data_IF_815052154799
#
_entry.id   IF_815052154799
#
_cell.length_a   1.000
_cell.length_b   1.000
_cell.length_c   1.000
_cell.angle_alpha   90.00
_cell.angle_beta   90.00
_cell.angle_gamma   90.00
#
_symmetry.space_group_name_H-M   'P 1'
#
loop_
_entity.id
_entity.type
_entity.pdbx_description
1 polymer ?
#
# COMPACT_ATOMS: atom_id res chain seq x y z
N UNK A 1 -4.98 28.65 0.32
CA UNK A 1 -5.13 27.28 1.12
C UNK A 1 -4.71 26.96 2.32
N UNK A 2 -5.19 26.25 3.29
CA UNK A 2 -4.66 25.92 4.64
C UNK A 2 -3.18 25.22 4.79
N UNK A 3 -2.20 25.54 5.09
CA UNK A 3 -1.42 24.34 5.26
C UNK A 3 -1.46 22.99 6.07
N UNK A 4 -1.49 21.92 5.12
CA UNK A 4 -1.77 20.49 5.66
C UNK A 4 -0.25 20.02 6.04
N UNK A 5 -0.73 19.35 7.74
CA UNK A 5 0.57 18.43 8.43
C UNK A 5 -0.13 17.20 8.58
N UNK A 6 0.88 16.28 8.47
CA UNK A 6 1.00 14.80 8.69
C UNK A 6 1.67 15.21 10.09
N UNK A 7 1.03 15.17 11.30
CA UNK A 7 1.27 14.81 12.83
C UNK A 7 1.87 13.57 13.26
N UNK A 8 1.82 12.21 12.97
CA UNK A 8 1.80 11.27 13.31
C UNK A 8 1.75 10.09 11.98
N UNK A 9 2.75 9.62 12.15
CA UNK A 9 2.21 7.73 10.87
C UNK A 9 3.30 7.12 11.70
N UNK A 10 2.43 5.64 11.42
CA UNK A 10 3.04 3.93 12.07
C UNK A 10 1.82 3.01 11.11
N UNK A 11 2.98 1.77 11.55
CA UNK A 11 2.41 1.36 10.91
C UNK A 11 2.22 -0.54 11.58
N UNK A 12 1.65 -1.53 11.39
CA UNK A 12 2.09 -2.68 12.20
C UNK A 12 3.18 -3.20 10.98
N UNK A 13 3.74 -4.68 11.93
CA UNK A 13 4.64 -5.08 11.04
C UNK A 13 3.88 -6.14 9.52
N UNK A 14 4.62 -6.20 8.67
CA UNK A 14 3.76 -7.18 7.58
C UNK A 14 3.87 -8.95 7.86
N UNK A 15 2.65 -9.45 7.73
CA UNK A 15 3.07 -10.77 8.05
C UNK A 15 2.75 -11.24 6.76
N UNK A 16 3.14 -12.11 6.78
CA UNK A 16 2.90 -13.33 5.08
C UNK A 16 1.94 -13.95 5.24
N UNK A 17 1.68 -14.85 3.99
CA UNK A 17 0.38 -16.10 4.11
C UNK A 17 0.89 -16.82 4.75
N UNK A 18 -0.27 -17.23 5.35
CA UNK A 18 -0.57 -18.24 6.51
C UNK A 18 0.76 -17.70 7.90
N UNK A 19 1.46 -16.67 8.07
CA UNK A 19 2.05 -16.30 9.12
C UNK A 19 1.45 -15.92 10.01
N UNK A 20 1.80 -15.20 11.04
CA UNK A 20 1.60 -14.64 12.41
C UNK A 20 0.19 -13.99 12.46
N UNK A 21 -0.07 -13.00 10.94
CA UNK A 21 -1.36 -12.09 11.32
C UNK A 21 -2.07 -13.25 10.75
N UNK A 22 -2.25 -14.11 10.30
CA UNK A 22 -3.17 -14.82 9.47
C UNK A 22 -4.87 -15.00 10.15
N UNK A 23 -4.98 -14.95 11.18
CA UNK A 23 -6.35 -14.84 12.45
C UNK A 23 -6.31 -13.50 12.67
N UNK A 24 -5.88 -12.18 12.76
CA UNK A 24 -6.31 -11.37 12.90
C UNK A 24 -6.78 -10.26 12.04
N UNK A 25 -8.28 -10.22 12.27
CA UNK A 25 -9.06 -9.64 11.47
C UNK A 25 -8.62 -8.02 11.38
N UNK A 26 -8.59 -7.59 9.62
CA UNK A 26 -8.39 -6.38 9.31
C UNK A 26 -9.06 -5.29 10.36
N UNK A 27 -10.22 -5.19 10.66
CA UNK A 27 -10.90 -4.18 11.44
C UNK A 27 -10.12 -3.69 12.75
N UNK A 28 -9.37 -5.00 13.52
CA UNK A 28 -8.09 -5.30 14.47
C UNK A 28 -6.83 -4.53 14.15
N UNK A 29 -6.35 -4.51 13.17
CA UNK A 29 -5.45 -4.28 12.63
C UNK A 29 -5.24 -2.78 12.57
N UNK A 30 -6.11 -2.68 12.11
CA UNK A 30 -6.72 -1.56 11.63
C UNK A 30 -6.66 -0.02 13.26
N UNK A 31 -7.60 -0.59 14.08
CA UNK A 31 -7.60 -0.17 15.27
C UNK A 31 -6.22 -0.18 16.20
N UNK A 32 -5.49 -1.29 15.88
CA UNK A 32 -4.22 -0.78 16.97
C UNK A 32 -3.12 0.33 15.91
N UNK A 33 -3.33 0.68 14.85
CA UNK A 33 -2.43 1.60 14.58
C UNK A 33 -3.23 2.93 14.24
N UNK A 34 -4.76 3.13 14.05
CA UNK A 34 -5.42 4.39 14.32
C UNK A 34 -5.21 4.69 16.30
N UNK A 35 -5.42 3.63 17.11
CA UNK A 35 -5.22 4.03 18.42
C UNK A 35 -3.34 4.53 18.88
N UNK A 36 -2.51 4.00 18.09
CA UNK A 36 -1.11 4.03 17.99
C UNK A 36 -1.00 5.72 17.34
N UNK A 37 -1.58 6.03 16.15
CA UNK A 37 -1.65 6.90 15.51
C UNK A 37 -1.71 8.26 16.74
N UNK A 38 -2.88 8.10 17.19
CA UNK A 38 -3.17 9.07 17.95
C UNK A 38 -2.80 9.39 19.18
N UNK A 39 -2.09 8.37 19.69
CA UNK A 39 -0.92 8.56 20.66
C UNK A 39 0.11 8.89 20.33
N UNK A 40 0.78 8.83 19.36
CA UNK A 40 1.73 9.42 18.67
C UNK A 40 1.64 11.08 18.24
N UNK A 41 0.48 11.20 17.90
CA UNK A 41 0.04 12.74 17.76
C UNK A 41 -0.40 13.58 19.29
N UNK A 42 -0.19 12.90 20.19
CA UNK A 42 -1.14 13.35 21.27
C UNK A 42 -2.22 13.94 20.91
N UNK A 43 -3.23 13.14 20.17
CA UNK A 43 -4.44 13.90 19.74
C UNK A 43 -5.44 12.51 20.80
N UNK A 44 -6.45 13.49 20.99
CA UNK A 44 -7.14 12.66 22.30
C UNK A 44 -8.55 12.05 20.93
N UNK A 45 -9.16 10.87 21.07
CA UNK A 45 -10.25 10.73 20.19
C UNK A 45 -11.19 11.49 19.63
N UNK A 46 -11.48 11.95 20.85
CA UNK A 46 -12.94 13.19 20.85
C UNK A 46 -12.41 14.48 19.96
N UNK A 47 -11.18 14.67 19.21
CA UNK A 47 -10.64 15.70 19.16
C UNK A 47 -11.03 14.90 17.32
N UNK A 48 -10.74 14.07 16.78
CA UNK A 48 -10.96 13.60 15.52
C UNK A 48 -12.32 13.83 14.69
N UNK A 49 -12.36 14.52 13.83
CA UNK A 49 -13.29 14.89 13.04
C UNK A 49 -13.86 13.42 11.93
N UNK A 50 -12.81 12.82 11.40
CA UNK A 50 -13.25 12.10 10.28
C UNK A 50 -11.94 10.71 10.28
N UNK A 51 -12.95 9.42 9.70
CA UNK A 51 -11.89 8.65 9.90
C UNK A 51 -11.60 7.84 8.18
N UNK A 52 -10.87 7.74 7.13
CA UNK A 52 -10.16 7.80 5.88
C UNK A 52 -9.29 6.14 6.35
N UNK A 53 -10.27 4.56 6.04
CA UNK A 53 -9.48 3.57 5.65
C UNK A 53 -9.61 2.63 4.67
N UNK A 54 -8.69 2.45 3.85
CA UNK A 54 -8.70 1.35 2.85
C UNK A 54 -8.93 0.66 3.37
N UNK A 55 -9.71 -0.39 2.29
CA UNK A 55 -9.88 -2.28 2.60
C UNK A 55 -10.60 -2.21 1.62
N UNK A 56 -9.30 -3.47 1.03
CA UNK A 56 -10.24 -3.62 -0.19
C UNK A 56 -11.09 -5.06 -0.50
N UNK A 57 -10.36 -6.25 0.06
CA UNK A 57 -11.32 -7.78 -0.02
C UNK A 57 -12.23 -7.51 1.88
N UNK A 58 -13.43 -6.98 1.10
CA UNK A 58 -14.50 -6.84 2.65
C UNK A 58 -15.18 -7.40 2.62
N UNK A 59 -15.74 -9.00 1.87
CA UNK A 59 -16.39 -10.06 1.95
C UNK A 59 -15.99 -11.01 2.86
N UNK A 60 -17.47 -10.84 3.55
CA UNK A 60 -17.50 -11.77 4.81
C UNK A 60 -17.12 -10.53 6.59
N UNK A 61 -16.44 -9.47 5.93
CA UNK A 61 -15.78 -8.63 7.01
C UNK A 61 -16.49 -8.08 7.87
N UNK A 62 -18.38 -7.83 7.46
CA UNK A 62 -19.48 -6.87 8.31
C UNK A 62 -19.13 -5.33 7.43
N UNK A 63 -20.20 -4.63 7.74
CA UNK A 63 -20.36 -3.18 7.48
C UNK A 63 -19.45 -2.83 7.95
N UNK A 64 -18.68 -1.63 6.73
CA UNK A 64 -18.42 -0.79 6.88
C UNK A 64 -16.86 -0.82 8.29
N UNK A 65 -15.65 -1.54 6.95
CA UNK A 65 -14.58 -1.69 7.92
C UNK A 65 -13.61 -0.92 8.57
N UNK A 66 -14.34 0.22 8.20
CA UNK A 66 -12.92 1.23 8.52
C UNK A 66 -13.64 1.75 10.09
N UNK A 67 -15.25 1.81 10.02
CA UNK A 67 -16.29 1.99 10.84
C UNK A 67 -15.56 1.53 12.29
N UNK A 68 -15.58 -0.01 12.01
CA UNK A 68 -15.04 -1.00 12.87
C UNK A 68 -13.88 -0.91 13.86
N UNK A 69 -12.91 -0.20 12.86
CA UNK A 69 -11.91 -0.18 13.29
C UNK A 69 -11.79 1.32 14.21
N UNK A 70 -12.19 2.13 13.71
CA UNK A 70 -12.57 3.21 14.35
C UNK A 70 -13.04 3.53 15.53
N UNK A 71 -14.26 2.75 15.95
CA UNK A 71 -14.80 2.30 17.30
C UNK A 71 -14.04 1.31 18.35
N UNK A 72 -13.03 0.07 17.35
CA UNK A 72 -12.50 -0.41 18.44
C UNK A 72 -11.31 0.54 18.88
N UNK A 73 -10.80 1.35 18.21
CA UNK A 73 -9.63 2.25 18.14
C UNK A 73 -9.94 2.94 19.98
N UNK A 74 -11.10 3.29 20.12
CA UNK A 74 -11.77 3.87 21.15
C UNK A 74 -12.28 5.32 20.51
N UNK A 75 -12.44 5.70 19.40
CA UNK A 75 -13.14 6.96 18.22
C UNK A 75 -14.66 6.89 19.23
N UNK A 76 -15.00 8.21 19.72
CA UNK A 76 -16.54 8.38 19.88
C UNK A 76 -17.51 8.15 18.55
N UNK A 77 -18.68 7.48 19.08
CA UNK A 77 -20.11 6.80 18.30
C UNK A 77 -19.99 8.75 17.17
N UNK A 78 -19.63 9.22 17.48
CA UNK A 78 -20.10 10.53 16.92
C UNK A 78 -19.00 11.08 15.47
N UNK A 79 -18.08 9.98 15.61
CA UNK A 79 -16.61 10.48 14.77
C UNK A 79 -17.35 10.10 13.45
N UNK A 80 -16.96 10.24 12.24
CA UNK A 80 -17.77 9.31 11.26
C UNK A 80 -16.46 8.67 10.71
N UNK A 81 -16.93 7.44 9.98
CA UNK A 81 -15.97 6.83 9.44
C UNK A 81 -15.99 6.11 8.11
N UNK A 82 -15.40 6.18 6.98
CA UNK A 82 -15.57 5.45 5.56
C UNK A 82 -14.36 4.56 4.98
N UNK A 83 -14.96 3.61 5.09
CA UNK A 83 -13.94 2.29 3.92
C UNK A 83 -13.78 2.67 2.67
N UNK A 84 -12.66 2.91 2.07
CA UNK A 84 -12.16 3.44 0.90
C UNK A 84 -11.43 2.18 0.30
N UNK A 85 -12.18 1.71 -0.89
CA UNK A 85 -11.49 0.98 -1.98
C UNK A 85 -11.23 1.54 -3.34
N UNK A 86 -9.95 1.73 -3.66
CA UNK A 86 -8.89 2.30 -5.06
C UNK A 86 -7.81 1.46 -5.09
N UNK A 87 -7.92 -0.07 -5.17
CA UNK A 87 -7.71 -1.28 -5.01
C UNK A 87 -5.71 -0.93 -4.36
N UNK A 88 -4.93 -0.81 -4.60
CA UNK A 88 -3.64 -0.94 -4.13
C UNK A 88 -3.37 1.10 -3.47
N UNK A 89 -4.35 1.12 -4.45
CA UNK A 89 -4.19 3.09 -3.84
C UNK A 89 -4.49 3.46 -2.84
N UNK A 90 -5.56 2.50 -2.07
CA UNK A 90 -6.66 2.89 -1.09
C UNK A 90 -5.94 3.64 0.14
N UNK A 91 -4.93 3.11 0.72
CA UNK A 91 -4.40 4.07 1.73
C UNK A 91 -3.63 4.92 1.34
N UNK A 92 -3.12 5.14 0.40
CA UNK A 92 -2.38 6.24 -0.03
C UNK A 92 -3.27 7.37 -0.51
N UNK A 93 -4.21 7.27 -1.22
CA UNK A 93 -5.27 7.88 -1.79
C UNK A 93 -6.40 8.47 -0.14
N UNK A 94 -6.65 7.87 0.70
CA UNK A 94 -6.45 8.14 1.99
C UNK A 94 -6.51 9.44 2.81
N UNK A 95 -4.80 9.45 2.66
CA UNK A 95 -4.19 10.44 3.03
C UNK A 95 -4.66 11.78 2.00
N UNK A 96 -4.47 11.59 0.94
CA UNK A 96 -4.98 12.84 0.14
C UNK A 96 -6.49 13.63 0.12
N UNK A 97 -7.14 12.56 0.25
CA UNK A 97 -8.67 12.64 0.66
C UNK A 97 -8.63 14.05 2.47
N UNK A 98 -8.26 12.99 3.01
CA UNK A 98 -8.01 13.95 4.56
C UNK A 98 -7.34 15.19 4.18
N UNK A 99 -6.58 15.36 3.60
CA UNK A 99 -6.04 16.35 3.23
C UNK A 99 -6.67 17.68 2.57
N UNK A 100 -7.57 17.10 1.48
CA UNK A 100 -8.28 18.04 0.90
C UNK A 100 -9.59 18.29 1.21
N UNK A 101 -10.17 16.88 2.37
CA UNK A 101 -11.60 18.10 3.29
C UNK A 101 -10.80 18.57 4.10
N UNK A 102 -9.65 18.53 4.69
CA UNK A 102 -9.19 20.04 5.83
C UNK A 102 -9.00 21.32 5.11
N UNK A 103 -8.16 20.81 4.15
CA UNK A 103 -8.71 22.17 2.89
C UNK A 103 -9.69 22.84 2.53
N UNK A 104 -10.86 22.33 2.06
CA UNK A 104 -12.37 22.60 2.28
C UNK A 104 -12.90 22.58 3.50
N UNK A 105 -12.04 22.99 4.25
CA UNK A 105 -12.77 23.28 5.65
C UNK A 105 -14.08 22.61 6.25
N UNK A 106 -13.92 20.99 5.97
CA UNK A 106 -15.05 20.27 6.32
C UNK A 106 -14.45 19.27 7.77
N UNK A 107 -13.21 19.76 8.52
CA UNK A 107 -12.53 19.12 9.24
C UNK A 107 -11.37 19.95 9.49
N UNK A 108 -10.76 19.60 10.73
CA UNK A 108 -9.35 19.82 11.52
C UNK A 108 -8.55 18.84 11.30
N UNK A 109 -8.81 17.72 12.16
CA UNK A 109 -8.76 16.34 12.49
C UNK A 109 -8.85 15.23 11.72
N UNK A 110 -8.27 14.56 10.60
CA UNK A 110 -8.40 13.34 10.05
C UNK A 110 -7.38 12.39 10.19
N UNK A 111 -7.89 10.63 10.90
CA UNK A 111 -7.33 9.73 10.66
C UNK A 111 -7.49 9.55 9.40
N UNK A 112 -5.86 8.59 8.47
CA UNK A 112 -6.31 8.10 7.21
C UNK A 112 -5.55 7.34 7.13
N UNK A 113 -5.78 5.99 6.30
CA UNK A 113 -4.56 4.66 6.52
C UNK A 113 -5.25 4.03 5.80
N UNK A 114 -4.98 2.39 5.96
CA UNK A 114 -5.36 1.59 5.45
C UNK A 114 -5.13 0.35 5.97
N UNK A 115 -5.47 -1.21 6.06
CA UNK A 115 -5.99 -1.92 6.17
C UNK A 115 -6.27 -2.98 5.62
N UNK A 116 -5.23 -4.15 5.61
CA UNK A 116 -5.93 -5.68 5.09
C UNK A 116 -5.29 -6.94 5.51
N UNK A 117 -6.16 -8.43 5.39
CA UNK A 117 -5.82 -9.17 6.05
C UNK A 117 -6.03 -9.97 4.66
N UNK A 118 -5.65 -10.57 4.08
CA UNK A 118 -5.60 -11.38 2.72
C UNK A 118 -6.26 -12.99 2.92
N UNK A 119 -5.21 -13.31 4.40
CA UNK A 119 -5.50 -14.55 4.30
C UNK A 119 -6.73 -15.43 4.92
N UNK A 120 -7.79 -13.89 5.57
CA UNK A 120 -8.89 -14.13 5.77
C UNK A 120 -10.17 -14.09 4.81
N UNK A 121 -9.64 -13.88 3.48
CA UNK A 121 -10.48 -13.45 2.00
C UNK A 121 -11.19 -14.69 1.89
N UNK A 122 -12.75 -14.94 2.15
CA UNK A 122 -13.41 -15.69 1.97
C UNK A 122 -13.94 -17.07 0.53
N UNK A 123 -13.89 -17.71 0.14
CA UNK A 123 -14.48 -18.46 -0.91
C UNK A 123 -16.12 -17.68 -0.94
N UNK A 124 -16.61 -17.42 -1.92
CA UNK A 124 -17.59 -16.51 -2.48
C UNK A 124 -18.51 -17.93 -3.30
N UNK A 125 -19.97 -18.10 -2.74
CA UNK A 125 -20.44 -18.60 -3.57
C UNK A 125 -21.63 -17.58 -4.51
N UNK A 126 -21.40 -17.27 -5.84
CA UNK A 126 -21.80 -16.35 -6.45
C UNK A 126 -23.27 -16.42 -6.68
N UNK A 127 -23.91 -17.44 -7.14
CA UNK A 127 -24.95 -17.59 -7.55
C UNK A 127 -25.85 -18.54 -6.15
N UNK A 128 -25.20 -18.66 -5.29
CA UNK A 128 -26.15 -19.49 -4.13
C UNK A 128 -27.10 -18.97 -3.41
N UNK A 129 -27.20 -17.25 -3.20
CA UNK A 129 -28.72 -16.98 -2.95
C UNK A 129 -30.28 -17.71 -3.48
N UNK A 130 -30.08 -18.44 -4.54
CA UNK A 130 -30.77 -18.94 -4.99
C UNK A 130 -30.78 -20.30 -5.07
N UNK A 131 -29.56 -20.95 -4.35
CA UNK A 131 -29.37 -22.42 -3.58
C UNK A 131 -28.91 -23.34 -5.36
N UNK A 132 -28.28 -24.35 -5.04
CA UNK A 132 -27.60 -25.12 -6.17
C UNK A 132 -28.30 -25.11 -7.16
N UNK A 133 -29.80 -25.69 -6.99
CA UNK A 133 -30.70 -26.08 -8.12
C UNK A 133 -31.08 -25.44 -9.35
N UNK A 134 -31.28 -24.23 -8.33
CA UNK A 134 -31.53 -23.03 -9.37
C UNK A 134 -30.53 -21.65 -10.15
N UNK A 135 -29.43 -21.94 -8.72
CA UNK A 135 -28.40 -20.66 -8.77
C UNK A 135 -26.83 -21.53 -9.92
N UNK A 136 -27.58 -22.83 -10.44
CA UNK A 136 -26.18 -23.23 -10.68
C UNK A 136 -26.47 -24.27 -11.83
N UNK A 137 -25.48 -24.57 -13.39
CA UNK A 137 -25.95 -25.61 -14.04
C UNK A 137 -26.11 -26.78 -13.45
N UNK A 138 -26.99 -27.55 -13.83
CA UNK A 138 -26.61 -29.50 -13.42
C UNK A 138 -25.15 -30.00 -13.46
N UNK A 139 -24.98 -30.58 -12.49
CA UNK A 139 -23.59 -30.75 -12.57
C UNK A 139 -22.10 -29.92 -12.38
N UNK A 140 -22.74 -28.66 -12.48
CA UNK A 140 -21.49 -27.67 -12.08
C UNK A 140 -21.71 -26.97 -10.63
N UNK A 141 -21.12 -26.91 -9.85
CA UNK A 141 -20.60 -25.26 -8.51
C UNK A 141 -19.58 -24.85 -8.77
N UNK A 142 -19.52 -23.51 -8.15
CA UNK A 142 -18.50 -23.10 -8.38
C UNK A 142 -18.29 -21.84 -7.05
N UNK A 143 -16.40 -22.48 -6.48
CA UNK A 143 -16.77 -21.50 -5.34
C UNK A 143 -15.28 -20.06 -6.08
N UNK A 144 -16.00 -19.04 -5.32
CA UNK A 144 -14.65 -17.87 -6.58
C UNK A 144 -13.85 -17.56 -5.10
N UNK A 145 -12.84 -17.71 -5.42
CA UNK A 145 -11.63 -16.96 -4.06
C UNK A 145 -12.07 -15.31 -4.49
N UNK A 146 -12.26 -14.50 -3.56
CA UNK A 146 -12.39 -13.55 -3.18
C UNK A 146 -11.35 -12.66 -3.22
N UNK A 147 -10.07 -13.40 -2.56
CA UNK A 147 -8.74 -12.76 -2.93
C UNK A 147 -8.33 -12.49 -4.40
N UNK A 148 -8.69 -13.48 -4.92
CA UNK A 148 -8.35 -13.37 -6.72
C UNK A 148 -8.97 -12.62 -7.43
N UNK A 149 -10.05 -12.59 -7.37
CA UNK A 149 -11.76 -12.42 -8.32
C UNK A 149 -11.39 -10.23 -7.47
N UNK A 150 -11.48 -10.10 -6.24
CA UNK A 150 -11.49 -8.50 -5.72
C UNK A 150 -10.59 -7.66 -6.09
N UNK A 151 -9.52 -8.72 -5.54
CA UNK A 151 -8.04 -7.89 -5.75
C UNK A 151 -6.76 -7.71 -6.67
N UNK A 152 -7.07 -9.13 -7.32
CA UNK A 152 -5.75 -10.03 -7.76
C UNK A 152 -6.45 -9.94 -9.69
N UNK A 153 -7.58 -9.84 -10.01
CA UNK A 153 -8.19 -9.62 -11.54
C UNK A 153 -8.67 -9.01 -11.79
N UNK A 154 -8.17 -8.14 -13.04
CA UNK A 154 -8.61 -7.08 -13.70
C UNK A 154 -10.42 -7.42 -14.15
N UNK A 155 -11.62 -6.73 -13.51
CA UNK A 155 -12.69 -6.78 -14.13
C UNK A 155 -13.24 -5.76 -14.96
N UNK A 156 -11.82 -4.68 -15.82
CA UNK A 156 -12.65 -3.60 -16.47
C UNK A 156 -12.30 -4.17 -17.79
N UNK A 157 -12.22 -5.23 -18.28
CA UNK A 157 -12.60 -5.88 -19.42
C UNK A 157 -11.66 -6.80 -20.20
N UNK A 158 -10.16 -6.37 -19.91
CA UNK A 158 -9.26 -7.49 -19.81
C UNK A 158 -9.26 -8.95 -19.22
N UNK A 159 -9.92 -8.67 -17.95
CA UNK A 159 -9.98 -10.62 -18.05
C UNK A 159 -8.81 -10.97 -17.31
N UNK A 160 -7.84 -10.27 -16.78
CA UNK A 160 -6.44 -10.83 -16.87
C UNK A 160 -6.24 -10.81 -15.02
N UNK A 161 -5.13 -11.88 -14.26
CA UNK A 161 -4.36 -11.44 -13.36
C UNK A 161 -3.42 -10.28 -13.48
N UNK A 162 -3.55 -9.58 -12.37
CA UNK A 162 -2.33 -8.73 -12.10
C UNK A 162 -0.92 -8.79 -12.89
N UNK A 163 -0.67 -10.34 -12.22
CA UNK A 163 0.90 -10.54 -12.88
C UNK A 163 0.95 -10.70 -14.49
N UNK A 164 -0.32 -11.17 -15.11
CA UNK A 164 -0.55 -10.91 -16.33
C UNK A 164 -0.47 -9.28 -17.16
N UNK A 165 -0.59 -8.43 -16.45
CA UNK A 165 -0.57 -7.13 -16.62
C UNK A 165 1.15 -6.30 -16.17
N UNK A 166 2.16 -7.22 -15.28
CA UNK A 166 3.06 -7.39 -15.25
C UNK A 166 3.80 -7.84 -16.62
N UNK A 167 3.57 -9.09 -16.82
CA UNK A 167 4.34 -9.49 -17.98
C UNK A 167 3.93 -8.93 -19.97
N UNK A 168 3.10 -7.81 -19.50
CA UNK A 168 2.38 -6.86 -20.55
C UNK A 168 3.91 -5.51 -20.53
N UNK A 169 3.84 -4.99 -19.42
CA UNK A 169 5.17 -4.02 -19.24
C UNK A 169 6.08 -3.72 -19.89
N UNK A 170 6.73 -6.08 -19.52
CA UNK A 170 7.70 -6.21 -19.91
C UNK A 170 7.90 -6.39 -22.03
N UNK A 171 6.93 -6.95 -21.97
CA UNK A 171 7.04 -7.17 -23.76
C UNK A 171 5.95 -6.43 -24.95
N UNK A 172 5.46 -5.24 -24.04
CA UNK A 172 4.26 -4.36 -25.22
C UNK A 172 5.26 -3.32 -25.69
N UNK A 173 5.93 -3.31 -26.61
CA UNK A 173 6.67 -2.15 -27.46
C UNK A 173 5.69 -1.10 -27.45
N UNK A 174 4.42 -1.46 -27.84
CA UNK A 174 3.50 -0.26 -28.28
C UNK A 174 3.27 1.17 -26.08
N UNK A 175 3.80 0.07 -25.38
CA UNK A 175 3.14 0.69 -24.39
C UNK A 175 5.14 1.33 -23.85
N UNK A 176 6.04 0.58 -23.84
CA UNK A 176 8.05 0.98 -23.79
C UNK A 176 7.61 2.69 -24.51
N UNK A 177 7.24 2.50 -25.87
CA UNK A 177 7.59 3.54 -26.65
C UNK A 177 6.32 4.70 -26.43
N UNK A 178 5.55 4.52 -25.91
CA UNK A 178 4.21 6.01 -25.09
C UNK A 178 4.58 5.85 -24.29
N UNK A 179 5.64 5.25 -23.23
CA UNK A 179 5.64 5.83 -21.61
C UNK A 179 7.23 6.27 -21.20
N UNK A 180 7.68 5.70 -22.25
CA UNK A 180 9.21 5.91 -22.49
C UNK A 180 9.81 5.23 -21.83
N UNK A 181 10.15 3.87 -21.48
CA UNK A 181 11.24 2.75 -20.92
C UNK A 181 11.93 1.51 -22.04
N UNK A 182 12.14 0.65 -21.79
CA UNK A 182 13.35 -0.03 -22.40
C UNK A 182 12.53 -1.56 -22.30
N UNK A 183 12.65 -2.05 -23.22
CA UNK A 183 12.66 -3.63 -23.02
C UNK A 183 12.95 -4.32 -22.06
N UNK A 184 12.29 -5.09 -21.20
CA UNK A 184 12.98 -5.93 -19.49
C UNK A 184 13.03 -6.96 -19.81
N UNK A 185 14.40 -7.36 -19.46
CA UNK A 185 14.71 -8.56 -19.39
C UNK A 185 14.36 -9.46 -18.00
N UNK A 186 14.77 -10.55 -17.78
CA UNK A 186 14.27 -11.43 -16.75
C UNK A 186 15.34 -11.56 -15.59
N UNK A 187 16.77 -10.71 -16.23
CA UNK A 187 17.69 -11.00 -15.31
C UNK A 187 17.58 -9.64 -14.65
N UNK A 188 17.83 -8.12 -15.28
CA UNK A 188 17.07 -6.93 -14.45
C UNK A 188 15.58 -6.94 -13.58
N UNK A 189 14.60 -8.09 -13.86
CA UNK A 189 13.21 -8.15 -12.63
C UNK A 189 14.80 -9.09 -11.47
N UNK A 190 15.27 -9.77 -11.78
CA UNK A 190 15.70 -11.14 -10.60
C UNK A 190 16.75 -10.09 -10.02
N UNK A 191 17.75 -9.03 -10.53
CA UNK A 191 18.27 -8.24 -9.81
C UNK A 191 17.78 -6.63 -8.87
N UNK A 192 16.76 -6.50 -9.48
CA UNK A 192 15.72 -5.29 -8.97
C UNK A 192 15.17 -6.40 -7.37
N UNK A 193 14.84 -7.31 -7.43
CA UNK A 193 14.02 -7.87 -6.76
C UNK A 193 15.38 -8.35 -5.44
N UNK A 194 16.23 -9.01 -6.11
CA UNK A 194 17.54 -9.10 -5.19
C UNK A 194 18.12 -8.14 -4.38
N UNK A 195 17.86 -7.25 -5.00
CA UNK A 195 18.49 -5.60 -4.28
C UNK A 195 17.28 -4.97 -3.19
N UNK A 196 15.85 -5.24 -3.59
CA UNK A 196 14.77 -5.06 -2.72
C UNK A 196 15.18 -6.04 -1.36
N UNK A 197 15.27 -7.07 -1.70
CA UNK A 197 15.65 -8.15 -0.24
C UNK A 197 16.76 -7.55 0.07
N UNK A 198 18.08 -7.42 0.10
CA UNK A 198 18.96 -6.67 0.20
C UNK A 198 18.76 -5.48 1.33
N UNK A 199 18.14 -4.65 0.70
CA UNK A 199 17.77 -3.48 1.13
C UNK A 199 16.90 -3.98 2.60
N UNK A 200 15.58 -4.74 2.38
CA UNK A 200 15.24 -4.86 3.58
C UNK A 200 15.61 -5.71 4.94
N UNK A 201 16.70 -6.75 4.17
CA UNK A 201 17.46 -7.40 5.46
C UNK A 201 18.58 -6.68 5.70
N UNK A 202 18.68 -5.73 5.81
CA UNK A 202 20.11 -4.92 6.32
C UNK A 202 18.66 -3.67 6.64
N UNK A 203 18.42 -2.88 6.62
CA UNK A 203 16.98 -2.37 7.25
C UNK A 203 16.06 -2.74 8.67
N UNK A 204 16.52 -4.20 8.51
CA UNK A 204 15.57 -5.10 9.64
C UNK A 204 17.14 -5.25 10.69
N UNK A 205 17.85 -5.33 10.25
CA UNK A 205 19.26 -5.81 11.12
C UNK A 205 19.61 -4.11 11.74
N UNK A 206 19.60 -3.59 11.21
CA UNK A 206 20.02 -2.01 11.64
C UNK A 206 18.69 -1.28 12.27
N UNK A 207 17.72 -1.64 12.14
CA UNK A 207 16.92 -1.77 13.10
C UNK A 207 15.51 0.02 12.65
N UNK A 208 15.87 0.09 11.10
CA UNK A 208 15.55 1.20 10.34
C UNK A 208 13.73 1.38 10.71
N UNK A 209 13.26 0.58 10.76
CA UNK A 209 11.76 0.18 11.24
C UNK A 209 11.02 0.32 12.52
N UNK A 210 11.81 0.17 13.71
CA UNK A 210 11.38 0.62 14.99
C UNK A 210 10.69 1.40 15.37
N UNK A 211 10.74 2.32 14.72
CA UNK A 211 10.43 4.07 15.03
C UNK A 211 8.89 3.78 14.78
N UNK A 212 8.95 3.13 13.21
CA UNK A 212 7.32 3.12 12.38
C UNK A 212 6.56 1.74 12.38
N UNK A 213 7.21 0.71 13.11
CA UNK A 213 6.23 -0.20 13.52
C UNK A 213 5.55 -0.07 14.94
N UNK A 214 4.18 -0.47 14.92
CA UNK A 214 3.66 -0.69 16.87
C UNK A 214 3.70 -2.19 16.22
N UNK A 215 3.90 -3.08 17.68
CA UNK A 215 3.95 -4.01 18.16
C UNK A 215 2.28 -4.43 18.19
N UNK A 216 2.07 -6.13 17.39
CA UNK A 216 0.53 -6.47 17.37
C UNK A 216 0.57 -7.75 18.86
N UNK A 217 0.05 -7.50 19.29
CA UNK A 217 -0.37 -8.91 20.84
C UNK A 217 -1.01 -9.56 19.90
N UNK A 218 -0.52 -10.99 20.20
CA UNK A 218 -1.68 -12.10 19.77
C UNK A 218 -1.86 -13.19 20.98
N UNK A 219 -2.94 -12.75 21.27
CA UNK A 219 -3.67 -13.35 22.79
C UNK A 219 -3.71 -15.12 22.28
N UNK A 220 -2.69 -15.54 22.72
CA UNK A 220 -2.73 -17.41 23.14
C UNK A 220 -2.88 -17.65 24.19
N UNK A 221 -3.35 -19.41 23.76
CA UNK A 221 -3.52 -20.16 25.04
C UNK A 221 -2.29 -20.59 25.86
N UNK A 222 -1.24 -20.64 24.94
CA UNK A 222 0.34 -20.77 26.09
C UNK A 222 0.93 -19.42 26.19
N UNK A 223 0.39 -18.18 26.66
CA UNK A 223 1.18 -17.28 26.36
C UNK A 223 0.41 -16.20 25.08
N UNK A 224 0.81 -15.26 24.95
CA UNK A 224 1.25 -13.92 24.04
C UNK A 224 1.93 -14.25 23.43
N UNK A 225 1.86 -13.83 22.29
CA UNK A 225 3.11 -13.32 20.50
C UNK A 225 2.61 -12.16 20.68
N UNK A 226 4.25 -11.37 20.15
CA UNK A 226 4.50 -10.14 20.30
C UNK A 226 4.81 -10.30 18.86
N UNK A 227 4.35 -9.56 18.01
CA UNK A 227 4.50 -9.42 16.57
C UNK A 227 5.47 -8.12 16.30
N UNK A 228 5.86 -7.81 15.64
CA UNK A 228 7.03 -6.26 15.72
C UNK A 228 8.43 -6.73 14.30
N UNK A 229 8.22 -7.51 13.73
CA UNK A 229 9.12 -7.79 13.01
C UNK A 229 8.78 -8.25 11.40
N UNK A 230 8.58 -7.95 10.32
CA UNK A 230 8.07 -7.60 9.12
C UNK A 230 8.79 -9.23 8.74
N UNK A 231 7.41 -10.30 8.24
CA UNK A 231 7.95 -11.58 8.06
C UNK A 231 8.56 -12.03 6.55
N UNK A 232 8.30 -11.05 5.44
CA UNK A 232 8.08 -11.07 4.40
C UNK A 232 9.79 -11.04 4.10
N UNK A 233 10.42 -10.84 4.14
CA UNK A 233 12.27 -10.81 3.40
C UNK A 233 12.81 -11.70 3.74
N UNK A 234 13.26 -12.52 2.56
CA UNK A 234 13.72 -13.95 2.45
C UNK A 234 14.95 -13.44 1.46
N UNK A 235 16.39 -13.38 1.90
CA UNK A 235 17.19 -13.19 0.75
C UNK A 235 17.67 -14.73 -0.07
N UNK A 236 17.64 -14.65 -1.14
CA UNK A 236 18.60 -15.40 -1.83
C UNK A 236 19.76 -15.04 -2.63
N UNK A 237 20.08 -16.16 -3.32
CA UNK A 237 21.28 -15.75 -4.52
C UNK A 237 20.59 -15.74 -5.76
N UNK A 238 21.18 -14.83 -6.59
CA UNK A 238 20.98 -14.49 -8.30
C UNK A 238 20.55 -15.93 -8.86
N UNK A 239 21.77 -16.56 -8.60
CA UNK A 239 21.52 -18.23 -9.08
C UNK A 239 20.25 -18.74 -8.91
N UNK A 240 19.25 -18.73 -7.28
CA UNK A 240 18.79 -19.40 -7.04
C UNK A 240 17.53 -19.03 -7.77
N UNK A 241 16.72 -17.29 -8.23
CA UNK A 241 16.20 -16.90 -8.54
C UNK A 241 15.91 -17.25 -10.32
N UNK A 242 17.15 -17.29 -10.53
CA UNK A 242 17.38 -17.24 -12.34
C UNK A 242 16.66 -19.12 -12.51
N UNK A 243 16.44 -19.75 -11.44
CA UNK A 243 16.30 -21.07 -11.64
C UNK A 243 14.76 -20.90 -11.66
N UNK A 244 13.93 -19.81 -11.01
CA UNK A 244 12.53 -19.91 -10.64
C UNK A 244 11.77 -19.82 -12.39
N UNK A 245 10.54 -20.84 -12.08
CA UNK A 245 9.67 -20.79 -12.97
C UNK A 245 8.48 -19.28 -13.26
N UNK A 246 8.39 -19.19 -14.39
CA UNK A 246 7.37 -17.99 -14.26
C UNK A 246 5.96 -18.14 -14.03
N UNK A 247 5.32 -17.75 -12.95
CA UNK A 247 3.75 -17.83 -12.65
C UNK A 247 2.98 -17.41 -13.59
N UNK A 248 2.67 -16.62 -14.39
CA UNK A 248 1.32 -16.19 -14.58
C UNK A 248 1.59 -16.45 -16.47
N UNK A 249 2.64 -16.68 -16.97
CA UNK A 249 2.61 -17.01 -18.58
C UNK A 249 3.75 -18.50 -19.03
N UNK A 250 3.34 -19.30 -19.52
CA UNK A 250 3.97 -20.07 -19.98
C UNK A 250 5.87 -20.24 -20.38
N UNK A 251 5.91 -18.73 -21.03
CA UNK A 251 6.86 -18.43 -21.42
C UNK A 251 7.59 -16.80 -21.39
N UNK A 252 6.74 -16.48 -19.91
CA UNK A 252 6.89 -15.19 -19.24
C UNK A 252 8.33 -15.45 -18.23
N UNK A 253 8.11 -14.09 -17.84
CA UNK A 253 9.73 -13.36 -17.12
C UNK A 253 9.73 -13.21 -15.59
N UNK A 254 7.78 -12.87 -15.32
CA UNK A 254 7.52 -12.87 -13.55
C UNK A 254 7.39 -13.89 -13.20
N UNK A 255 8.01 -13.94 -11.53
CA UNK A 255 8.33 -15.23 -11.13
C UNK A 255 7.91 -15.21 -9.71
N UNK A 256 7.74 -16.06 -8.90
CA UNK A 256 7.12 -15.37 -7.67
C UNK A 256 7.98 -14.74 -7.12
N UNK A 257 9.90 -14.64 -6.69
CA UNK A 257 10.65 -13.99 -6.39
C UNK A 257 10.61 -12.64 -7.07
N UNK A 258 10.33 -12.10 -8.51
CA UNK A 258 10.39 -10.56 -8.38
C UNK A 258 8.72 -10.68 -8.66
N UNK A 259 7.52 -10.54 -7.93
CA UNK A 259 6.24 -10.31 -7.50
C UNK A 259 6.13 -10.33 -5.91
N UNK A 260 5.58 -9.13 -5.62
CA UNK A 260 5.54 -8.96 -3.98
C UNK A 260 4.18 -10.55 -3.81
N UNK A 261 4.35 -10.24 -2.58
CA UNK A 261 3.66 -11.59 -1.73
C UNK A 261 2.18 -11.78 -1.42
N UNK A 262 1.26 -12.41 -1.02
CA UNK A 262 -0.13 -12.13 -0.52
C UNK A 262 0.60 -11.73 0.99
N UNK A 263 0.07 -10.81 1.67
CA UNK A 263 0.37 -10.20 3.20
C UNK A 263 -0.71 -9.41 3.72
N UNK A 264 -0.78 -9.39 5.26
CA UNK A 264 -1.17 -9.06 6.42
C UNK A 264 -0.82 -7.94 6.84
N UNK A 265 -1.52 -6.59 7.10
CA UNK A 265 -1.34 -5.09 7.86
C UNK A 265 -2.22 -4.30 7.87
N UNK A 266 -1.45 -2.93 8.74
CA UNK A 266 -2.13 -1.79 8.19
C UNK A 266 -1.20 -0.74 9.28
N UNK A 267 -1.86 0.44 8.01
CA UNK A 267 -0.78 1.47 8.53
C UNK A 267 -2.17 2.76 8.60
N UNK A 268 -1.75 3.91 9.88
CA UNK A 268 -2.38 5.07 9.77
C UNK A 268 -1.36 6.25 10.13
N UNK A 269 -2.21 7.59 9.70
CA UNK A 269 -1.75 8.28 9.78
C UNK A 269 -2.71 9.67 10.40
N UNK A 270 -2.07 10.23 11.38
CA UNK A 270 -2.93 12.03 11.92
C UNK A 270 -3.24 12.79 10.63
N UNK A 271 -3.67 13.71 10.00
CA UNK A 271 -3.71 14.31 9.12
C UNK A 271 -4.11 16.07 9.81
N UNK A 272 -3.74 16.92 9.73
CA UNK A 272 -4.58 18.13 10.48
C UNK A 272 -3.86 19.26 9.53
N UNK A 273 -4.77 20.58 9.56
CA UNK A 273 -4.12 21.98 9.80
C UNK A 273 -3.35 22.18 10.22
N UNK A 274 -2.19 23.32 9.57
CA UNK A 274 -0.82 23.62 10.83
C UNK A 274 -1.43 24.51 11.79
N UNK A 275 -3.10 24.75 11.59
CA UNK A 275 -3.19 25.95 12.54
C UNK A 275 -3.68 25.10 13.91
N UNK A 276 -4.69 23.66 13.82
CA UNK A 276 -4.72 22.87 14.10
C UNK A 276 -3.52 22.28 15.32
N UNK A 277 -2.81 22.13 14.36
CA UNK A 277 -1.24 21.52 14.99
C UNK A 277 -0.59 22.49 15.92
N UNK A 278 -0.79 23.31 15.53
CA UNK A 278 -0.36 24.63 16.72
C UNK A 278 -0.96 25.29 18.16
N UNK A 279 -2.03 24.81 17.39
CA UNK A 279 -3.36 24.96 18.82
C UNK A 279 -3.29 24.16 19.95
N UNK A 280 -2.90 22.75 19.15
CA UNK A 280 -2.46 21.35 20.03
C UNK A 280 -1.12 21.64 20.77
N UNK A 281 0.05 22.24 20.52
CA UNK A 281 1.10 21.82 20.27
C UNK A 281 1.49 20.50 20.13
N UNK A 282 1.32 20.45 19.31
CA UNK A 282 1.84 19.13 17.72
C UNK A 282 2.77 19.23 17.06
N UNK A 283 3.93 19.07 17.19
CA UNK A 283 5.22 19.20 16.41
C UNK A 283 4.62 17.98 15.23
N UNK A 284 4.56 18.70 14.26
CA UNK A 284 3.96 17.86 12.88
C UNK A 284 5.63 17.23 12.05
N UNK A 285 5.19 15.78 11.45
CA UNK A 285 6.50 15.10 11.43
C UNK A 285 6.61 15.60 9.61
N UNK A 286 5.81 15.71 8.89
CA UNK A 286 5.61 16.41 7.69
C UNK A 286 4.50 17.67 7.39
N UNK A 287 4.78 17.86 6.18
CA UNK A 287 3.80 18.80 5.69
C UNK A 287 3.39 17.77 4.56
N UNK A 288 2.35 17.56 4.18
CA UNK A 288 1.65 17.35 2.77
C UNK A 288 1.84 18.09 1.75
N UNK A 289 2.24 18.47 0.78
CA UNK A 289 2.08 19.30 -0.34
C UNK A 289 1.58 19.28 -1.19
N UNK A 290 1.11 17.60 -2.19
CA UNK A 290 0.16 17.45 -3.02
C UNK A 290 0.23 15.84 -3.31
N UNK A 291 -1.09 15.72 -3.46
CA UNK A 291 -1.25 14.14 -3.92
C UNK A 291 -1.91 14.30 -5.45
N UNK A 292 -2.03 13.43 -6.09
CA UNK A 292 -2.80 13.06 -7.79
C UNK A 292 -3.09 11.42 -7.20
N UNK A 293 -4.09 11.46 -7.95
CA UNK A 293 -4.60 9.96 -9.07
C UNK A 293 -4.68 10.32 -10.63
N UNK A 294 -4.20 9.35 -11.23
CA UNK A 294 -4.22 9.14 -12.77
C UNK A 294 -5.00 7.60 -13.47
N UNK A 295 -5.17 7.91 -14.60
CA UNK A 295 -5.44 6.30 -15.09
C UNK A 295 -3.81 6.34 -16.17
N UNK A 296 -4.40 4.88 -16.63
CA UNK A 296 -3.86 4.67 -17.81
C UNK A 296 -4.18 3.06 -18.10
N UNK A 297 -3.77 2.64 -18.80
CA UNK A 297 -4.60 1.41 -19.66
C UNK A 297 -4.30 0.25 -18.78
N UNK A 298 -5.75 -0.57 -18.21
CA UNK A 298 -5.81 -1.44 -17.15
C UNK A 298 -4.79 -2.53 -17.72
N UNK A 299 -4.79 -3.21 -18.50
CA UNK A 299 -3.80 -4.20 -19.10
C UNK A 299 -1.89 -3.41 -19.16
N UNK A 300 -1.44 -2.93 -18.27
CA UNK A 300 -0.43 -1.94 -18.28
C UNK A 300 -0.85 -1.30 -16.75
N UNK A 301 -1.46 -1.45 -16.06
CA UNK A 301 -1.51 -0.84 -14.95
C UNK A 301 -0.45 -0.36 -14.07
N UNK A 302 0.79 -1.39 -13.52
CA UNK A 302 1.78 -1.05 -13.46
C UNK A 302 2.42 -0.08 -13.96
N UNK A 303 2.00 0.70 -15.02
CA UNK A 303 2.51 1.91 -15.03
C UNK A 303 1.79 3.18 -14.63
N UNK A 304 0.89 2.97 -13.85
CA UNK A 304 -0.03 4.41 -13.70
C UNK A 304 1.10 5.36 -12.67
N UNK A 305 2.36 4.90 -12.12
CA UNK A 305 2.94 5.59 -11.08
C UNK A 305 3.41 6.88 -11.91
N UNK A 306 3.77 6.49 -13.27
CA UNK A 306 3.89 7.46 -14.43
C UNK A 306 3.56 8.69 -14.24
N UNK A 307 1.87 8.12 -14.76
CA UNK A 307 0.74 9.06 -14.82
C UNK A 307 0.84 10.05 -13.65
N UNK A 308 0.50 9.06 -12.36
CA UNK A 308 0.12 10.09 -11.30
C UNK A 308 1.51 11.00 -10.43
N UNK A 309 2.70 10.20 -10.72
CA UNK A 309 3.81 11.22 -10.65
C UNK A 309 3.66 12.51 -11.59
N UNK A 310 3.93 12.30 -12.74
CA UNK A 310 3.29 13.61 -13.64
C UNK A 310 2.28 14.93 -13.65
N UNK A 311 1.69 14.01 -13.00
CA UNK A 311 0.14 14.64 -12.65
C UNK A 311 0.60 15.51 -11.22
N UNK A 312 1.25 15.04 -10.08
CA UNK A 312 1.48 15.83 -9.24
C UNK A 312 2.61 16.31 -9.33
N UNK A 313 3.59 16.10 -9.80
CA UNK A 313 4.67 17.26 -10.25
C UNK A 313 4.26 18.49 -11.08
N UNK A 314 3.35 18.46 -12.01
CA UNK A 314 2.59 19.38 -12.91
C UNK A 314 2.13 20.24 -12.25
N UNK A 315 1.11 19.55 -10.58
CA UNK A 315 0.57 20.51 -9.62
C UNK A 315 1.31 21.50 -8.96
N UNK A 316 2.73 21.03 -8.59
CA UNK A 316 3.30 21.36 -7.85
C UNK A 316 4.25 22.54 -8.33
N UNK A 317 5.12 22.18 -9.45
CA UNK A 317 5.63 22.32 -10.30
C UNK A 317 7.45 22.31 -9.76
N UNK A 318 7.29 20.66 -9.51
CA UNK A 318 8.49 20.13 -8.58
C UNK A 318 8.76 19.22 -10.09
N UNK A 319 10.17 18.65 -9.60
CA UNK A 319 10.58 17.28 -10.72
C UNK A 319 10.80 16.36 -9.96
N UNK A 320 10.63 15.35 -9.88
CA UNK A 320 11.50 14.05 -9.66
C UNK A 320 13.09 14.17 -9.02
N UNK A 321 13.82 15.29 -9.50
CA UNK A 321 15.16 15.89 -9.30
C UNK A 321 15.04 16.18 -8.06
N UNK A 322 14.15 16.72 -7.89
CA UNK A 322 14.02 17.69 -6.75
C UNK A 322 13.93 16.73 -5.38
N UNK A 323 13.46 15.67 -5.44
CA UNK A 323 13.41 14.44 -4.31
C UNK A 323 14.39 14.07 -3.95
N UNK A 324 14.26 14.21 -2.74
CA UNK A 324 15.46 13.43 -1.98
C UNK A 324 15.38 11.88 -1.49
N UNK A 325 14.19 11.57 -1.43
CA UNK A 325 13.85 9.77 -1.24
C UNK A 325 12.44 9.76 -1.96
N UNK A 326 12.70 8.32 -2.64
CA UNK A 326 11.28 7.89 -3.29
C UNK A 326 10.52 6.79 -2.68
N UNK A 327 9.77 6.85 -2.55
CA UNK A 327 8.98 5.02 -2.29
C UNK A 327 7.99 5.11 -2.70
N UNK A 328 8.06 3.96 -4.23
CA UNK A 328 7.64 3.23 -5.16
C UNK A 328 7.26 1.84 -4.65
N UNK A 329 5.59 1.89 -4.60
CA UNK A 329 5.56 0.12 -4.11
C UNK A 329 5.50 -0.75 -5.20
N UNK A 330 6.63 -1.49 -4.87
CA UNK A 330 6.91 -3.02 -5.83
C UNK A 330 5.88 -3.95 -5.82
N UNK A 331 4.79 -3.67 -6.43
CA UNK A 331 4.02 -5.24 -6.66
C UNK A 331 4.42 -5.92 -8.06
N UNK A 332 5.41 -5.73 -8.52
CA UNK A 332 5.60 -6.64 -9.54
C UNK A 332 7.50 -5.72 -9.75
N UNK A 333 8.28 -6.09 -9.82
CA UNK A 333 9.87 -5.92 -10.56
C UNK A 333 9.32 -5.31 -11.74
N UNK A 334 8.55 -5.83 -12.56
CA UNK A 334 8.24 -5.23 -13.77
C UNK A 334 8.06 -3.80 -13.87
N UNK A 335 7.21 -3.71 -13.15
CA UNK A 335 6.34 -2.48 -13.19
C UNK A 335 7.32 -0.85 -12.34
N UNK A 336 8.26 -2.23 -11.28
CA UNK A 336 9.54 -1.10 -10.27
C UNK A 336 10.28 -0.69 -11.87
N UNK A 337 10.95 -1.34 -12.26
CA UNK A 337 11.96 -1.64 -13.13
C UNK A 337 11.73 -0.13 -14.68
N UNK A 338 10.12 -0.59 -15.34
CA UNK A 338 9.50 0.44 -15.90
C UNK A 338 9.36 2.05 -15.43
N UNK A 339 8.84 2.05 -14.46
CA UNK A 339 8.39 3.44 -13.88
C UNK A 339 9.93 4.40 -13.51
N UNK A 340 10.73 3.61 -12.91
CA UNK A 340 12.28 3.89 -12.49
C UNK A 340 12.56 4.36 -13.90
N UNK A 341 13.29 3.67 -14.93
CA UNK A 341 13.01 4.07 -16.29
C UNK A 341 12.60 5.30 -16.66
N UNK A 342 11.56 5.66 -16.38
CA UNK A 342 10.45 6.27 -17.35
C UNK A 342 10.11 7.84 -16.39
N UNK A 343 10.69 7.69 -15.07
CA UNK A 343 10.48 8.76 -14.81
C UNK A 343 11.71 8.51 -14.20
N UNK A 344 12.85 8.42 -14.70
CA UNK A 344 14.72 8.64 -14.12
C UNK A 344 15.11 8.35 -12.60
N UNK A 345 14.33 7.85 -11.83
CA UNK A 345 14.82 7.65 -10.47
C UNK A 345 15.84 7.03 -10.33
N UNK A 346 16.47 7.80 -9.05
CA UNK A 346 18.20 7.78 -9.11
C UNK A 346 17.97 6.34 -7.95
N UNK A 347 18.23 5.26 -8.02
CA UNK A 347 18.43 4.04 -7.20
C UNK A 347 18.88 4.26 -6.17
N UNK A 348 19.72 5.34 -5.82
CA UNK A 348 20.05 5.27 -4.68
C UNK A 348 19.07 6.17 -3.54
N UNK A 349 18.22 6.56 -3.96
CA UNK A 349 16.78 7.27 -3.67
C UNK A 349 16.01 6.61 -3.36
N UNK A 350 16.05 5.37 -4.26
CA UNK A 350 14.57 4.35 -4.21
C UNK A 350 14.16 3.48 -3.48
N UNK A 351 13.27 3.57 -2.77
CA UNK A 351 13.14 2.23 -1.57
C UNK A 351 14.22 1.73 -0.71
N UNK A 352 14.94 2.74 -0.18
CA UNK A 352 16.17 3.01 0.31
C UNK A 352 16.62 1.59 1.55
N UNK A 353 15.29 1.20 1.55
CA UNK A 353 14.93 0.04 2.84
C UNK A 353 14.22 -1.19 2.73
N UNK A 354 14.43 -1.06 1.28
CA UNK A 354 13.74 -2.27 0.27
C UNK A 354 12.46 -2.03 0.48
N UNK A 355 11.40 -2.85 -0.70
CA UNK A 355 10.18 -2.51 -1.11
C UNK A 355 9.27 -4.01 -1.18
N UNK A 356 8.00 -3.98 -1.62
CA UNK A 356 7.15 -4.95 -1.24
C UNK A 356 7.66 -6.13 -1.91
N UNK A 357 8.22 -5.94 -2.68
CA UNK A 357 8.89 -7.39 -3.61
C UNK A 357 9.23 -8.16 -1.77
N UNK A 358 10.14 -7.43 -0.92
CA UNK A 358 10.80 -8.16 0.26
C UNK A 358 9.85 -7.97 1.41
N UNK A 359 8.94 -6.63 1.54
CA UNK A 359 8.25 -6.34 3.07
C UNK A 359 7.11 -7.22 2.88
N UNK A 360 6.42 -6.89 1.82
CA UNK A 360 5.24 -7.63 1.27
C UNK A 360 4.06 -6.34 1.11
N UNK A 361 2.97 -6.62 0.45
CA UNK A 361 1.90 -6.25 -0.49
C UNK A 361 0.39 -6.48 0.40
N UNK A 362 -0.22 -5.71 1.19
CA UNK A 362 -1.30 -5.93 2.09
C UNK A 362 -2.14 -4.66 1.63
N UNK A 363 -2.81 -5.27 0.06
CA UNK A 363 -3.22 -4.51 -0.82
C UNK A 363 -3.56 -2.83 -0.37
N UNK A 364 -4.50 -2.69 0.79
CA UNK A 364 -5.83 -1.69 0.75
C UNK A 364 -5.07 -0.94 1.63
N UNK A 365 -3.76 -1.63 2.53
CA UNK A 365 -3.25 -0.61 3.52
C UNK A 365 -1.84 -0.18 2.70
N UNK A 366 -1.54 -0.95 1.60
CA UNK A 366 -0.13 -0.78 1.13
C UNK A 366 0.28 1.32 1.03
N UNK A 367 -0.53 1.65 0.75
CA UNK A 367 -0.42 3.16 0.15
C UNK A 367 -0.02 3.82 1.44
N UNK A 368 -0.67 3.91 2.55
CA UNK A 368 -0.30 4.17 3.68
C UNK A 368 1.18 4.09 4.03
N UNK A 369 1.28 2.56 4.09
CA UNK A 369 2.58 1.84 4.20
C UNK A 369 3.68 2.37 3.53
N UNK A 370 3.78 2.89 2.69
CA UNK A 370 5.06 3.23 1.47
C UNK A 370 5.57 4.77 1.89
N UNK A 371 3.73 5.72 2.52
CA UNK A 371 3.98 7.05 3.11
C UNK A 371 4.92 6.61 4.45
N UNK A 372 4.85 5.97 5.40
CA UNK A 372 5.09 5.70 6.77
C UNK A 372 5.87 5.81 6.33
N UNK A 373 6.40 4.32 5.61
CA UNK A 373 8.11 3.98 5.44
C UNK A 373 8.91 5.58 4.74
N UNK A 374 8.70 6.07 3.90
CA UNK A 374 8.98 7.40 3.49
C UNK A 374 9.37 8.39 4.62
N UNK A 375 8.27 8.77 5.81
CA UNK A 375 8.57 9.61 6.34
C UNK A 375 9.36 9.60 7.27
N UNK A 376 9.55 8.04 7.86
CA UNK A 376 10.43 7.55 8.95
C UNK A 376 12.07 7.87 8.27
N UNK A 377 12.41 7.06 6.98
CA UNK A 377 13.63 7.41 6.39
C UNK A 377 13.85 8.83 6.05
N UNK A 378 13.03 9.65 5.43
CA UNK A 378 13.45 10.64 5.70
C UNK A 378 13.81 11.61 6.68
N UNK A 379 13.18 11.24 8.05
CA UNK A 379 13.90 11.50 9.36
C UNK A 379 14.88 11.03 9.56
N UNK A 380 15.18 9.69 9.42
CA UNK A 380 16.25 9.02 9.81
C UNK A 380 17.82 9.61 8.95
N UNK A 381 17.44 10.44 7.17
CA UNK A 381 18.31 10.26 6.36
C UNK A 381 18.88 12.80 6.84
N UNK A 382 17.95 13.11 7.33
CA UNK A 382 17.48 14.17 7.15
C UNK A 382 17.08 14.74 5.59
N UNK A 383 16.54 13.84 5.17
CA UNK A 383 15.66 14.07 4.05
C UNK A 383 14.41 15.31 4.20
N UNK A 384 14.54 16.18 2.90
CA UNK A 384 13.30 17.62 3.19
C UNK A 384 12.32 17.06 2.23
N UNK A 385 12.25 16.50 1.01
CA UNK A 385 11.72 16.06 0.19
C UNK A 385 11.33 14.48 -0.38
N UNK A 386 10.22 14.57 -0.01
CA UNK A 386 9.94 12.65 -0.48
C UNK A 386 8.70 12.42 -1.34
N UNK A 387 8.52 11.54 -2.22
CA UNK A 387 7.94 11.30 -3.24
C UNK A 387 7.19 9.89 -2.73
N UNK A 388 6.00 9.47 -2.21
CA UNK A 388 5.28 7.89 -2.06
C UNK A 388 4.54 7.88 -3.46
N UNK A 389 4.59 6.62 -4.30
CA UNK A 389 3.55 6.34 -5.51
C UNK A 389 3.19 5.23 -6.01
N UNK A 390 2.42 4.56 -6.13
CA UNK A 390 1.71 3.08 -6.48
C UNK A 390 1.48 2.95 -7.84
N UNK A 391 0.81 1.97 -8.30
CA UNK A 391 -0.28 1.32 -9.08
C UNK A 391 -1.26 0.79 -8.44
N UNK A 392 -2.25 0.82 -9.41
CA UNK A 392 -3.66 0.50 -8.74
C UNK A 392 -4.36 -0.12 -9.93
N UNK A 393 -4.63 -1.33 -9.65
CA UNK A 393 -5.29 -2.08 -10.26
C UNK A 393 -7.14 -1.76 -11.00
N UNK A 394 -6.79 -1.96 -12.35
CA UNK A 394 -8.12 -1.44 -13.30
C UNK A 394 -7.10 -0.04 -13.90
N UNK A 395 -5.86 -0.16 -13.78
CA UNK A 395 -5.42 1.06 -14.78
C UNK A 395 -5.43 2.33 -13.85
N UNK A 396 -4.70 2.49 -12.94
CA UNK A 396 -4.49 3.95 -12.25
C UNK A 396 -3.43 3.90 -11.19
N UNK A 397 -2.91 5.08 -11.05
CA UNK A 397 -2.09 5.43 -10.09
C UNK A 397 -1.91 6.32 -8.96
N UNK A 398 -1.81 6.40 -8.25
CA UNK A 398 -1.47 7.34 -6.86
C UNK A 398 -0.16 8.23 -6.39
N UNK A 399 0.05 9.45 -6.46
CA UNK A 399 1.04 9.70 -5.83
C UNK A 399 0.69 10.72 -5.18
N UNK A 400 1.93 10.99 -4.01
CA UNK A 400 2.02 11.78 -2.74
C UNK A 400 3.21 12.88 -2.85
N UNK A 401 3.70 14.04 -2.56
CA UNK A 401 4.54 14.90 -2.15
C UNK A 401 4.10 15.30 -0.51
N UNK A 402 5.51 14.85 0.37
CA UNK A 402 5.69 15.42 1.53
C UNK A 402 7.22 15.95 1.61
N UNK A 403 7.35 17.06 2.31
CA UNK A 403 7.86 18.10 2.82
C UNK A 403 8.77 18.17 4.28
N UNK A 404 9.44 17.58 4.99
CA UNK A 404 10.04 18.24 6.20
C UNK A 404 10.49 19.63 6.63
#
# INVERSE_FOLDING_TARGET
MKKIVIASACRTAIGKFGGTLANVPAAELGSIVIKEALNRANVKPEQVDHVYMGCVIQAGLGQNVARQASLKAGLPIETPAVTVNVVCGSGLNCVNMAAQMIEAGDADIVVAGGMENMDMAPFAMMKGRYGYRKGYPMGKSELVDTMVNDALWDATGFNMHMGMTAENVCTNETYQKKYGYNPISREQLDEFAFHSQEKAAKAIADGAFKDEIVPVVIKGKKGDTVFDTDEGPRLSSMEVLGKLKPCFKKDGIVTAANSSAINDGAAALVIMSEEKAKELGVEPLATWVAGALAGVEPEVMGLGPIAATKKVMAKTGLTVDDMDLIEANEAFAAQSVAVGEALHFDQEKLNVNGGAIALGHPVGASGARILVTLLYAMKHRGAHKGLATLCIGGGMGCATIVEM
#
